data_IF_345183033280
#
_entry.id   IF_345183033280
#
_cell.length_a   1.000
_cell.length_b   1.000
_cell.length_c   1.000
_cell.angle_alpha   90.00
_cell.angle_beta   90.00
_cell.angle_gamma   90.00
#
_symmetry.space_group_name_H-M   'P 1'
#
loop_
_entity.id
_entity.type
_entity.pdbx_description
1 polymer ?
#
# COMPACT_ATOMS: atom_id res chain seq x y z
N UNK A 1 -12.55 -32.98 10.77
CA UNK A 1 -10.99 -33.00 10.00
C UNK A 1 -11.07 -32.58 8.57
N UNK A 2 -10.13 -30.88 8.85
CA UNK A 2 -9.53 -30.73 7.95
C UNK A 2 -10.16 -29.00 7.84
N UNK A 3 -9.56 -28.51 8.87
CA UNK A 3 -8.46 -27.56 9.08
C UNK A 3 -7.59 -27.00 7.40
N UNK A 4 -8.11 -26.20 7.46
CA UNK A 4 -7.07 -25.41 5.86
C UNK A 4 -6.74 -24.31 6.59
N UNK A 5 -5.67 -24.44 7.26
CA UNK A 5 -5.16 -23.59 7.26
C UNK A 5 -4.43 -23.07 5.82
N UNK A 6 -5.29 -21.79 5.25
CA UNK A 6 -4.70 -21.25 4.06
C UNK A 6 -4.00 -20.13 4.29
N UNK A 7 -2.46 -20.60 3.99
CA UNK A 7 -1.50 -19.88 4.56
C UNK A 7 -0.57 -19.98 2.99
N UNK A 8 -1.70 -18.45 2.61
CA UNK A 8 -1.05 -17.50 1.57
C UNK A 8 -2.22 -17.04 1.02
N UNK A 9 -2.84 -16.15 1.28
CA UNK A 9 -3.86 -15.98 0.42
C UNK A 9 -3.13 -15.43 -0.89
N UNK A 10 -3.80 -15.69 -2.08
CA UNK A 10 -3.31 -15.24 -3.32
C UNK A 10 -4.10 -14.15 -3.94
N UNK A 11 -4.43 -13.14 -3.43
CA UNK A 11 -5.13 -11.77 -3.72
C UNK A 11 -5.83 -11.40 -5.05
N UNK A 12 -4.30 -12.02 -5.93
CA UNK A 12 -5.10 -11.62 -7.31
C UNK A 12 -5.51 -12.79 -8.32
N UNK A 13 -5.17 -14.08 -7.59
CA UNK A 13 -6.14 -15.40 -8.44
C UNK A 13 -7.54 -15.62 -7.92
N UNK A 14 -7.49 -15.20 -6.29
CA UNK A 14 -8.88 -15.27 -5.80
C UNK A 14 -10.00 -14.09 -6.61
N UNK A 15 -9.38 -12.92 -6.80
CA UNK A 15 -10.05 -11.92 -7.45
C UNK A 15 -10.69 -12.25 -9.37
N UNK A 16 -10.42 -13.06 -9.65
CA UNK A 16 -10.35 -13.94 -11.19
C UNK A 16 -11.42 -13.86 -11.25
N UNK A 17 -12.58 -13.23 -12.18
CA UNK A 17 -13.54 -13.33 -12.78
C UNK A 17 -13.56 -14.61 -13.95
N UNK A 18 -14.32 -15.98 -13.54
CA UNK A 18 -14.22 -17.35 -14.09
C UNK A 18 -14.80 -16.84 -15.43
N UNK A 19 -13.78 -17.44 -16.41
CA UNK A 19 -14.37 -17.64 -17.64
C UNK A 19 -14.54 -16.07 -18.32
N UNK A 20 -13.95 -14.78 -17.99
CA UNK A 20 -13.66 -13.74 -18.61
C UNK A 20 -12.42 -13.26 -19.14
N UNK A 21 -12.35 -12.76 -19.88
CA UNK A 21 -11.26 -11.97 -20.92
C UNK A 21 -11.02 -10.73 -20.30
N UNK A 22 -10.35 -9.72 -21.17
CA UNK A 22 -10.46 -8.49 -21.06
C UNK A 22 -8.92 -8.04 -21.89
N UNK A 23 -8.62 -7.14 -22.74
CA UNK A 23 -7.99 -6.64 -23.33
C UNK A 23 -6.18 -6.23 -22.14
N UNK A 24 -5.14 -6.90 -22.52
CA UNK A 24 -4.36 -5.73 -21.81
C UNK A 24 -4.10 -4.51 -22.07
N UNK A 25 -3.89 -3.52 -21.06
CA UNK A 25 -4.21 -2.39 -21.42
C UNK A 25 -2.77 -1.90 -22.32
N UNK A 26 -2.50 -0.83 -23.18
CA UNK A 26 -1.75 -0.03 -23.47
C UNK A 26 -0.64 0.51 -22.54
N UNK A 27 0.85 0.82 -22.57
CA UNK A 27 1.05 1.56 -21.59
C UNK A 27 0.88 2.78 -22.13
N UNK A 28 0.27 3.51 -22.21
CA UNK A 28 -0.47 5.35 -22.66
C UNK A 28 -1.98 5.10 -21.58
N UNK A 29 -2.80 3.66 -21.62
CA UNK A 29 -3.93 3.53 -21.31
C UNK A 29 -3.40 3.12 -19.78
N UNK A 30 -2.50 2.37 -19.48
CA UNK A 30 -1.77 2.12 -18.12
C UNK A 30 -1.53 3.62 -17.16
N UNK A 31 -0.56 4.19 -17.92
CA UNK A 31 -0.91 5.30 -17.45
C UNK A 31 -1.37 6.44 -16.72
N UNK A 32 -2.25 6.56 -17.89
CA UNK A 32 -3.27 7.74 -17.46
C UNK A 32 -4.36 7.07 -16.21
N UNK A 33 -4.43 5.61 -16.28
CA UNK A 33 -5.48 4.96 -14.98
C UNK A 33 -4.71 5.08 -13.99
N UNK A 34 -3.45 5.16 -14.01
CA UNK A 34 -2.30 4.68 -13.11
C UNK A 34 -2.80 6.18 -12.41
N UNK A 35 -2.20 7.28 -12.71
CA UNK A 35 -2.17 8.85 -12.36
C UNK A 35 -3.52 9.13 -11.87
N UNK A 36 -5.02 8.39 -12.58
CA UNK A 36 -6.64 8.86 -11.91
C UNK A 36 -6.19 8.26 -10.21
N UNK A 37 -5.65 6.63 -10.16
CA UNK A 37 -5.78 6.10 -9.24
C UNK A 37 -5.20 6.73 -8.03
N UNK A 38 -4.10 7.33 -8.29
CA UNK A 38 -3.08 7.75 -7.31
C UNK A 38 -3.99 8.98 -7.00
N UNK A 39 -4.22 10.11 -7.83
CA UNK A 39 -4.97 10.91 -7.34
C UNK A 39 -6.06 10.89 -6.63
N UNK A 40 -7.07 10.15 -6.72
CA UNK A 40 -8.38 9.45 -6.05
C UNK A 40 -7.45 9.27 -4.49
N UNK A 41 -6.52 7.74 -4.85
CA UNK A 41 -5.63 7.79 -3.44
C UNK A 41 -5.46 9.07 -2.31
N UNK A 42 -4.64 10.36 -3.23
CA UNK A 42 -4.49 11.15 -2.54
C UNK A 42 -5.42 11.96 -2.30
N UNK A 43 -6.49 12.43 -2.87
CA UNK A 43 -7.93 13.31 -2.49
C UNK A 43 -8.48 12.47 -1.08
N UNK A 44 -8.43 11.51 -0.96
CA UNK A 44 -9.17 10.66 -0.09
C UNK A 44 -8.15 10.59 1.44
N UNK A 45 -6.70 10.70 1.22
CA UNK A 45 -6.04 10.76 2.55
C UNK A 45 -6.51 11.94 3.32
N UNK A 46 -6.96 12.99 2.71
CA UNK A 46 -7.16 14.23 3.45
C UNK A 46 -8.61 14.15 4.46
N UNK A 47 -9.70 13.64 4.01
CA UNK A 47 -10.87 13.82 4.65
C UNK A 47 -10.89 12.53 5.70
N UNK A 48 -9.81 11.50 6.05
CA UNK A 48 -9.69 10.39 6.24
C UNK A 48 -9.24 10.57 7.66
N UNK A 49 -8.49 11.82 7.75
CA UNK A 49 -7.09 12.44 8.82
C UNK A 49 -7.52 12.36 10.49
N UNK A 50 -8.77 12.82 10.52
CA UNK A 50 -9.39 12.68 11.65
C UNK A 50 -9.85 11.68 12.44
N UNK A 51 -9.38 9.70 11.88
CA UNK A 51 -8.79 9.31 12.17
C UNK A 51 -7.96 8.76 13.19
N UNK A 52 -6.85 10.13 13.40
CA UNK A 52 -5.56 10.10 14.33
C UNK A 52 -5.86 11.34 15.14
N UNK A 53 -6.98 11.98 15.48
CA UNK A 53 -7.26 13.20 16.52
C UNK A 53 -6.81 12.27 17.91
N UNK A 54 -7.55 11.03 17.87
CA UNK A 54 -7.27 10.55 18.92
C UNK A 54 -5.89 10.02 20.43
N UNK A 55 -5.27 10.06 18.62
CA UNK A 55 -3.63 9.88 19.10
C UNK A 55 -3.03 10.91 19.79
N UNK A 56 -3.31 12.43 19.47
CA UNK A 56 -2.51 13.53 19.58
C UNK A 56 -3.39 14.25 20.04
N UNK A 57 -3.08 15.74 20.77
CA UNK A 57 -3.39 16.81 20.38
C UNK A 57 -2.75 17.87 19.68
N UNK A 58 -1.98 17.75 18.41
CA UNK A 58 -1.20 17.79 17.03
C UNK A 58 -1.07 17.59 16.29
N UNK A 59 -2.31 16.73 15.49
CA UNK A 59 -2.88 16.39 14.22
C UNK A 59 -2.17 16.62 12.85
N UNK A 60 -2.24 18.21 12.90
CA UNK A 60 -1.49 18.65 11.88
C UNK A 60 0.28 18.28 11.82
N UNK A 61 0.74 18.96 13.03
CA UNK A 61 2.43 18.40 13.06
C UNK A 61 2.48 16.94 13.01
N UNK A 62 1.55 15.86 13.10
CA UNK A 62 1.43 14.45 12.65
C UNK A 62 1.18 14.54 11.16
N UNK A 63 0.35 15.38 10.57
CA UNK A 63 0.14 15.04 9.30
C UNK A 63 1.31 15.38 8.61
N UNK A 64 2.03 16.55 8.66
CA UNK A 64 3.06 17.05 8.14
C UNK A 64 4.35 15.86 8.08
N UNK A 65 4.29 15.30 9.02
CA UNK A 65 5.53 14.04 9.21
C UNK A 65 5.29 12.97 8.31
N UNK A 66 4.05 12.86 7.85
CA UNK A 66 3.62 11.81 6.67
C UNK A 66 3.52 12.19 5.07
N UNK A 67 3.17 14.16 5.03
CA UNK A 67 2.97 14.54 3.84
C UNK A 67 4.55 14.76 3.02
N UNK A 68 5.81 14.95 4.28
CA UNK A 68 7.06 14.63 4.19
C UNK A 68 7.73 13.79 3.65
N UNK A 69 6.82 12.98 3.53
CA UNK A 69 7.17 11.52 2.89
C UNK A 69 6.51 11.52 1.15
N UNK A 70 5.84 11.98 0.64
CA UNK A 70 5.26 11.97 -0.14
C UNK A 70 6.68 11.82 -1.57
N UNK A 71 7.29 12.43 -2.05
CA UNK A 71 8.29 12.08 -3.09
C UNK A 71 9.00 10.36 -2.86
N UNK A 72 8.97 10.14 -1.51
CA UNK A 72 9.35 8.55 -1.70
C UNK A 72 8.33 7.84 -1.79
N UNK A 73 6.66 8.34 -1.76
CA UNK A 73 5.79 7.22 -2.47
C UNK A 73 5.94 7.16 -4.02
N UNK A 74 6.11 8.32 -4.24
CA UNK A 74 5.97 8.64 -5.67
C UNK A 74 7.56 7.98 -6.41
N UNK A 75 8.38 8.00 -5.97
CA UNK A 75 9.16 7.05 -6.03
C UNK A 75 9.53 5.73 -6.31
N UNK A 76 8.28 5.29 -5.01
CA UNK A 76 7.90 3.54 -5.64
C UNK A 76 7.04 3.25 -6.39
N UNK A 77 6.02 3.83 -6.39
CA UNK A 77 5.30 3.93 -7.71
C UNK A 77 5.89 4.31 -8.95
N UNK A 78 6.37 5.01 -8.95
CA UNK A 78 7.36 4.73 -10.55
C UNK A 78 8.26 3.56 -10.66
N UNK A 79 9.03 3.38 -9.73
CA UNK A 79 9.72 2.00 -9.59
C UNK A 79 8.82 0.73 -9.99
N UNK A 80 7.48 0.95 -9.46
CA UNK A 80 6.65 -0.49 -9.45
C UNK A 80 6.39 -0.45 -11.09
N UNK A 81 5.63 0.91 -11.83
CA UNK A 81 5.21 1.07 -12.88
C UNK A 81 6.01 0.76 -13.82
N UNK A 82 7.89 0.85 -13.86
CA UNK A 82 8.36 1.10 -14.65
C UNK A 82 9.04 -1.06 -14.56
N UNK A 83 8.94 -1.43 -13.52
CA UNK A 83 8.96 -2.80 -13.54
C UNK A 83 7.93 -3.86 -13.41
N UNK A 84 6.61 -3.71 -13.35
CA UNK A 84 5.39 -4.48 -13.37
C UNK A 84 5.48 -5.20 -14.71
N UNK A 85 5.84 -4.56 -15.91
CA UNK A 85 5.44 -5.54 -16.83
C UNK A 85 4.02 -5.26 -17.74
N UNK A 86 3.33 -4.47 -16.87
CA UNK A 86 2.03 -4.47 -17.10
C UNK A 86 1.22 -4.16 -18.51
N UNK A 87 1.65 -3.70 -19.52
CA UNK A 87 1.27 -3.00 -20.75
C UNK A 87 2.19 -3.37 -21.80
N UNK A 88 1.01 -3.42 -22.92
CA UNK A 88 1.57 -3.19 -24.24
C UNK A 88 1.97 -1.83 -24.74
N UNK A 89 2.63 -2.39 -25.85
CA UNK A 89 3.33 -0.88 -26.46
C UNK A 89 2.16 0.37 -27.50
N UNK A 90 0.87 -0.87 -27.77
CA UNK A 90 -0.11 -0.18 -28.69
C UNK A 90 -1.65 -0.61 -27.96
N UNK A 91 -2.53 -0.18 -28.36
CA UNK A 91 -3.81 -0.41 -28.12
C UNK A 91 -4.64 -1.64 -28.60
N UNK A 92 -4.02 -2.20 -29.21
CA UNK A 92 -4.49 -4.02 -29.60
C UNK A 92 -3.83 -5.24 -28.83
N UNK A 93 -3.81 -4.84 -27.59
CA UNK A 93 -2.96 -5.77 -26.55
C UNK A 93 -3.49 -7.06 -26.50
N UNK A 94 -3.01 -8.42 -25.76
CA UNK A 94 -3.56 -9.60 -25.88
C UNK A 94 -4.62 -9.64 -24.79
N UNK A 95 -5.46 -10.95 -25.01
CA UNK A 95 -6.83 -11.31 -23.76
C UNK A 95 -5.96 -11.08 -22.66
N UNK A 96 -6.33 -11.21 -21.64
CA UNK A 96 -5.81 -11.37 -20.22
C UNK A 96 -7.16 -11.94 -19.45
N UNK A 97 -6.71 -12.52 -18.33
CA UNK A 97 -8.12 -13.10 -17.45
C UNK A 97 -8.59 -11.48 -16.87
N UNK A 98 -9.59 -11.23 -16.92
CA UNK A 98 -10.07 -10.16 -16.21
C UNK A 98 -10.04 -10.61 -14.42
N UNK A 99 -9.71 -9.63 -13.79
CA UNK A 99 -9.95 -9.19 -12.40
C UNK A 99 -11.00 -8.09 -11.96
N UNK A 100 -11.42 -8.50 -11.09
CA UNK A 100 -12.23 -7.58 -10.25
C UNK A 100 -11.68 -6.90 -8.90
N UNK A 101 -11.33 -5.52 -9.65
CA UNK A 101 -10.28 -4.87 -8.90
C UNK A 101 -10.86 -4.10 -7.26
N UNK A 102 -11.98 -3.97 -7.06
CA UNK A 102 -13.26 -4.09 -5.77
C UNK A 102 -12.42 -5.25 -5.02
N UNK A 103 -12.95 -6.20 -5.19
CA UNK A 103 -12.00 -7.76 -4.53
C UNK A 103 -10.71 -7.99 -4.55
N UNK A 104 -9.94 -7.10 -5.39
CA UNK A 104 -8.62 -6.98 -4.84
C UNK A 104 -8.07 -6.11 -3.72
N UNK A 105 -8.78 -5.19 -3.38
CA UNK A 105 -9.68 -4.01 -2.36
C UNK A 105 -9.75 -4.75 -1.03
N UNK A 106 -10.91 -5.85 -0.92
CA UNK A 106 -11.23 -6.49 -0.19
C UNK A 106 -10.39 -7.45 0.69
N UNK A 107 -9.99 -8.92 -0.64
CA UNK A 107 -8.99 -9.43 -0.66
C UNK A 107 -7.29 -9.32 0.43
N UNK A 108 -7.02 -7.87 0.32
CA UNK A 108 -5.94 -7.03 -0.14
C UNK A 108 -6.13 -6.76 1.61
N UNK A 109 -7.15 -6.33 1.70
CA UNK A 109 -7.57 -5.48 3.54
C UNK A 109 -7.30 -7.30 4.43
N UNK A 110 -8.66 -8.17 3.62
CA UNK A 110 -8.30 -9.38 4.76
C UNK A 110 -7.04 -10.13 5.03
N UNK A 111 -5.77 -10.01 3.90
CA UNK A 111 -4.85 -10.51 4.00
C UNK A 111 -3.59 -9.83 4.89
N UNK A 112 -3.89 -8.52 5.15
CA UNK A 112 -3.44 -7.65 6.10
C UNK A 112 -3.99 -7.87 7.44
N UNK A 113 -5.37 -7.39 7.75
CA UNK A 113 -5.94 -7.84 8.99
C UNK A 113 -5.77 -8.97 9.57
N UNK A 114 -5.72 -10.16 8.65
CA UNK A 114 -5.18 -11.24 9.32
C UNK A 114 -3.91 -11.06 9.81
N UNK A 115 -2.49 -10.85 9.66
CA UNK A 115 -1.40 -10.82 9.78
C UNK A 115 -1.49 -9.59 11.03
N UNK A 116 -2.18 -8.63 11.22
CA UNK A 116 -1.97 -7.60 12.15
C UNK A 116 -2.94 -8.28 13.30
N UNK A 117 -3.76 -8.99 13.19
CA UNK A 117 -4.72 -10.01 14.63
C UNK A 117 -3.38 -10.78 15.14
N UNK A 118 -2.68 -11.88 14.03
CA UNK A 118 -1.69 -12.17 14.46
C UNK A 118 -0.57 -11.86 14.95
N UNK A 119 -0.29 -10.50 14.94
CA UNK A 119 1.16 -10.27 15.76
C UNK A 119 0.77 -8.93 17.31
N UNK A 120 -1.35 -9.07 17.03
CA UNK A 120 -1.58 -7.35 17.79
C UNK A 120 -1.38 -8.93 19.38
N UNK A 121 -1.37 -10.17 19.82
CA UNK A 121 -1.31 -10.99 21.20
C UNK A 121 -0.30 -10.39 21.89
N UNK A 122 0.93 -10.11 20.93
CA UNK A 122 2.05 -10.24 21.83
C UNK A 122 2.69 -8.43 21.60
N UNK A 123 1.78 -7.63 21.64
CA UNK A 123 1.68 -5.71 21.41
C UNK A 123 1.18 -5.16 22.81
N UNK A 124 1.98 -4.29 23.14
CA UNK A 124 1.99 -3.49 23.94
C UNK A 124 0.30 -2.64 23.40
N UNK A 125 -0.14 -2.19 24.93
CA UNK A 125 -1.31 -1.38 24.52
C UNK A 125 -0.80 0.27 23.92
N UNK A 126 -0.55 0.82 24.32
CA UNK A 126 -0.24 1.78 23.24
C UNK A 126 0.17 1.67 22.21
N UNK A 127 1.10 1.16 21.39
CA UNK A 127 1.01 0.43 19.93
C UNK A 127 -0.19 -0.06 19.41
N UNK A 128 -0.99 -0.35 20.35
CA UNK A 128 -2.56 -1.34 20.09
C UNK A 128 -3.30 -0.03 18.85
N UNK A 129 -3.39 1.34 20.37
CA UNK A 129 -4.33 2.04 19.77
C UNK A 129 -3.46 2.93 18.49
N UNK A 130 -2.58 2.60 18.60
CA UNK A 130 -1.85 3.31 17.08
C UNK A 130 -1.94 2.50 15.50
N UNK A 131 -2.21 1.20 15.55
CA UNK A 131 -2.20 0.19 15.05
C UNK A 131 -3.99 0.16 14.33
N UNK A 132 -4.64 0.35 15.86
CA UNK A 132 -6.19 0.48 15.31
C UNK A 132 -6.50 1.97 14.51
N UNK A 133 -5.89 3.03 14.80
CA UNK A 133 -6.10 4.33 13.95
C UNK A 133 -5.73 4.58 13.04
N UNK A 134 -4.70 3.18 12.43
CA UNK A 134 -4.06 3.48 11.67
C UNK A 134 -4.98 2.54 10.29
N UNK A 135 -5.08 0.86 11.15
CA UNK A 135 -6.10 0.42 10.34
C UNK A 135 -7.49 1.20 10.13
N UNK A 136 -7.77 1.70 10.97
CA UNK A 136 -9.03 2.74 10.83
C UNK A 136 -9.07 3.79 9.60
N UNK A 137 -7.68 4.43 9.52
CA UNK A 137 -7.52 5.45 8.61
C UNK A 137 -7.85 4.72 7.24
N UNK A 138 -6.75 3.00 7.05
CA UNK A 138 -6.49 2.61 5.65
C UNK A 138 -8.25 2.12 5.62
N UNK A 139 -8.68 2.01 6.27
CA UNK A 139 -10.53 1.30 6.12
C UNK A 139 -11.30 2.73 5.41
N UNK A 140 -11.07 3.64 5.72
CA UNK A 140 -11.23 5.05 5.75
C UNK A 140 -11.38 5.14 4.07
N UNK A 141 -9.68 5.16 3.73
CA UNK A 141 -9.17 5.61 2.76
C UNK A 141 -9.33 4.67 1.43
N UNK A 142 -9.60 3.23 1.52
CA UNK A 142 -9.82 2.23 1.18
C UNK A 142 -11.75 2.49 0.83
N UNK A 143 -12.50 3.32 1.56
CA UNK A 143 -13.88 3.05 1.47
C UNK A 143 -13.97 4.46 0.29
N UNK A 144 -13.22 5.52 0.87
CA UNK A 144 -13.29 6.77 -0.12
C UNK A 144 -13.39 6.64 -1.66
N UNK A 145 -12.11 5.59 -1.92
CA UNK A 145 -11.59 5.22 -2.74
C UNK A 145 -12.60 4.60 -3.70
N UNK A 146 -13.02 3.03 -3.24
CA UNK A 146 -14.23 2.17 -3.51
C UNK A 146 -15.34 3.25 -4.14
N UNK A 147 -15.67 3.87 -3.26
CA UNK A 147 -16.97 4.81 -3.40
C UNK A 147 -16.45 5.90 -4.85
N UNK A 148 -15.51 6.22 -4.88
CA UNK A 148 -15.17 7.33 -5.86
C UNK A 148 -15.31 6.53 -7.51
N UNK A 149 -15.13 4.85 -7.30
CA UNK A 149 -15.15 4.36 -8.50
C UNK A 149 -16.39 3.23 -8.65
N UNK A 150 -17.63 3.72 -7.78
CA UNK A 150 -18.91 2.44 -7.99
C UNK A 150 -19.23 3.05 -9.13
N UNK A 151 -19.12 3.58 -10.22
CA UNK A 151 -19.10 4.01 -11.45
C UNK A 151 -18.54 3.08 -12.90
N UNK A 152 -17.55 2.25 -11.83
CA UNK A 152 -15.92 1.62 -12.71
C UNK A 152 -15.02 2.52 -12.52
N UNK A 153 -13.99 1.89 -12.97
CA UNK A 153 -12.83 1.52 -12.62
C UNK A 153 -12.22 2.56 -13.88
N UNK A 154 -10.86 3.46 -14.07
CA UNK A 154 -10.70 3.82 -15.40
C UNK A 154 -10.34 3.06 -16.20
N UNK A 155 -9.49 1.65 -15.77
CA UNK A 155 -9.79 0.41 -17.05
C UNK A 155 -10.85 0.01 -17.63
N UNK A 156 -11.95 0.14 -16.57
CA UNK A 156 -13.30 -0.06 -17.50
C UNK A 156 -13.42 0.70 -18.41
N UNK A 157 -13.89 2.12 -18.67
CA UNK A 157 -13.67 2.99 -19.47
C UNK A 157 -13.13 2.87 -20.36
N UNK A 158 -11.50 2.02 -20.51
CA UNK A 158 -10.81 1.39 -21.68
C UNK A 158 -11.15 0.38 -22.14
N UNK A 159 -11.65 -0.38 -21.69
CA UNK A 159 -12.11 -1.80 -21.49
C UNK A 159 -11.05 -2.78 -21.55
N UNK A 160 -9.98 -2.26 -20.48
CA UNK A 160 -8.64 -2.79 -20.54
C UNK A 160 -8.30 -3.47 -19.08
N UNK A 161 -7.15 -4.28 -19.02
CA UNK A 161 -6.22 -4.29 -17.72
C UNK A 161 -5.05 -4.37 -17.68
N UNK A 162 -4.32 -3.69 -16.88
CA UNK A 162 -2.80 -4.30 -16.97
C UNK A 162 -2.88 -5.66 -16.67
N UNK A 163 -1.61 -6.41 -16.80
CA UNK A 163 -1.23 -8.00 -16.46
C UNK A 163 -0.79 -7.93 -15.42
N UNK A 164 -1.27 -8.21 -14.67
CA UNK A 164 -0.39 -8.24 -12.80
C UNK A 164 -0.76 -9.36 -12.68
N UNK A 165 0.90 -10.15 -12.98
CA UNK A 165 0.87 -11.23 -12.37
C UNK A 165 1.47 -11.94 -10.98
N UNK A 166 1.20 -12.48 -9.91
CA UNK A 166 1.11 -12.47 -8.76
C UNK A 166 2.77 -12.65 -8.34
N UNK A 167 3.41 -13.73 -8.81
CA UNK A 167 4.57 -13.52 -8.89
C UNK A 167 6.15 -12.85 -9.00
N UNK A 168 5.34 -11.90 -10.36
CA UNK A 168 5.93 -10.77 -10.58
C UNK A 168 5.52 -9.67 -9.96
N UNK A 169 4.44 -9.38 -9.52
CA UNK A 169 4.19 -8.14 -8.49
C UNK A 169 4.68 -8.43 -7.41
N UNK A 170 5.21 -9.90 -6.72
CA UNK A 170 5.56 -10.13 -5.20
C UNK A 170 7.32 -9.79 -5.49
N UNK A 171 7.83 -9.63 -6.83
CA UNK A 171 9.05 -9.67 -7.13
C UNK A 171 9.38 -8.02 -6.85
N UNK A 172 8.61 -7.48 -7.67
CA UNK A 172 9.27 -5.95 -8.30
C UNK A 172 8.50 -5.73 -7.01
N UNK A 173 7.64 -5.45 -6.36
CA UNK A 173 7.41 -5.08 -4.89
C UNK A 173 8.81 -4.93 -3.94
N UNK A 174 9.39 -6.75 -3.76
CA UNK A 174 10.12 -6.41 -3.18
C UNK A 174 11.08 -5.46 -3.69
N UNK A 175 11.06 -5.55 -5.20
CA UNK A 175 12.84 -4.95 -5.53
C UNK A 175 12.27 -3.32 -5.56
N UNK A 176 11.55 -2.31 -5.21
CA UNK A 176 11.16 -0.80 -5.47
C UNK A 176 11.13 -0.61 -3.72
N UNK A 177 10.64 -1.96 -2.83
CA UNK A 177 10.57 -1.88 -1.61
C UNK A 177 12.36 -1.28 -1.04
N UNK A 178 13.35 -2.11 -1.69
CA UNK A 178 14.60 -2.13 -1.68
C UNK A 178 15.50 -0.66 -2.18
N UNK A 179 14.83 -0.13 -2.81
CA UNK A 179 15.03 1.13 -3.22
C UNK A 179 15.17 2.40 -2.36
N UNK A 180 14.23 2.29 -1.49
CA UNK A 180 14.04 2.92 -0.39
C UNK A 180 14.44 2.30 0.70
N UNK A 181 15.25 3.35 1.56
CA UNK A 181 15.77 2.93 2.49
C UNK A 181 15.40 3.36 3.82
N UNK A 182 14.15 1.84 3.39
CA UNK A 182 12.68 1.86 4.37
C UNK A 182 13.08 1.73 5.79
N UNK A 183 14.15 1.68 6.38
CA UNK A 183 14.15 1.70 7.96
C UNK A 183 14.82 2.81 8.57
N UNK A 184 15.90 4.14 7.81
CA UNK A 184 16.01 5.05 7.59
C UNK A 184 14.56 5.68 7.57
N UNK A 185 13.94 5.53 7.33
CA UNK A 185 12.31 6.40 6.78
C UNK A 185 11.54 6.37 7.98
N UNK A 186 11.21 4.25 8.03
CA UNK A 186 10.27 4.57 9.50
C UNK A 186 10.89 5.38 10.57
N UNK A 187 12.66 5.20 10.79
CA UNK A 187 13.01 5.94 12.06
C UNK A 187 12.55 7.10 12.04
N UNK A 188 12.75 8.16 11.08
CA UNK A 188 12.82 9.53 10.71
C UNK A 188 10.72 9.57 10.68
N UNK A 189 10.53 9.08 10.26
CA UNK A 189 8.81 8.94 10.30
C UNK A 189 8.15 9.10 11.95
N UNK A 190 9.25 7.77 12.60
CA UNK A 190 8.90 7.93 14.61
C UNK A 190 9.01 8.64 15.28
N UNK A 191 10.07 9.24 14.92
CA UNK A 191 10.97 10.47 15.96
C UNK A 191 9.82 11.83 15.35
N UNK A 192 9.55 11.99 14.00
CA UNK A 192 8.32 12.83 13.97
C UNK A 192 7.07 13.12 14.07
N UNK A 193 6.48 11.52 14.50
CA UNK A 193 5.51 11.26 15.46
C UNK A 193 5.44 11.57 16.51
N UNK A 194 6.80 11.28 17.44
CA UNK A 194 6.57 11.18 19.15
C UNK A 194 7.17 12.88 18.99
N UNK A 195 7.13 13.43 18.15
CA UNK A 195 7.52 15.15 18.19
C UNK A 195 6.39 15.78 18.05
N UNK A 196 5.53 15.03 16.99
CA UNK A 196 4.53 15.39 17.09
C UNK A 196 3.08 14.99 18.18
N UNK A 197 3.63 14.76 19.43
CA UNK A 197 2.74 14.38 20.47
C UNK A 197 2.29 12.21 20.68
N UNK A 198 2.44 11.47 19.88
CA UNK A 198 2.56 9.96 20.04
C UNK A 198 3.75 9.02 20.57
N UNK A 199 3.83 9.86 21.93
CA UNK A 199 4.41 9.46 23.14
C UNK A 199 4.68 8.08 23.24
N UNK A 200 3.93 7.37 22.89
CA UNK A 200 4.02 5.63 22.94
C UNK A 200 4.26 5.03 21.65
N UNK A 201 5.17 5.64 20.78
CA UNK A 201 6.02 5.42 19.84
C UNK A 201 7.66 5.25 20.54
N UNK A 202 7.48 5.94 21.23
CA UNK A 202 9.34 6.96 21.80
C UNK A 202 9.80 5.18 22.13
N UNK A 203 9.99 4.23 21.93
CA UNK A 203 10.29 2.95 22.82
C UNK A 203 10.96 2.39 21.49
N UNK A 204 9.92 2.19 20.31
CA UNK A 204 9.79 1.75 19.23
C UNK A 204 11.01 2.51 18.54
N UNK A 205 11.10 3.87 18.50
CA UNK A 205 11.75 4.46 17.02
C UNK A 205 13.17 4.31 17.45
N UNK A 206 13.58 3.68 18.95
CA UNK A 206 15.24 3.16 18.84
C UNK A 206 15.44 2.11 18.20
N UNK A 207 14.26 1.07 18.03
CA UNK A 207 14.28 -0.16 17.11
C UNK A 207 14.83 0.40 15.97
N UNK A 208 13.84 0.67 15.15
CA UNK A 208 14.45 1.16 13.66
C UNK A 208 15.40 1.96 13.51
N UNK A 209 15.80 2.72 14.28
CA UNK A 209 17.10 3.60 14.43
C UNK A 209 18.81 2.29 14.04
N UNK A 210 18.43 1.44 15.28
CA UNK A 210 19.39 -0.10 15.32
C UNK A 210 19.07 -0.42 14.29
N UNK A 211 18.22 -0.76 13.73
CA UNK A 211 17.81 -1.63 12.42
C UNK A 211 18.57 -0.69 11.02
N UNK A 212 18.48 0.22 11.51
CA UNK A 212 18.89 1.05 9.99
C UNK A 212 20.22 1.54 9.96
N UNK A 213 21.06 1.37 11.06
CA UNK A 213 22.44 1.44 11.41
C UNK A 213 23.19 -0.12 10.91
N UNK A 214 22.41 -1.23 11.27
CA UNK A 214 23.43 -2.79 10.58
C UNK A 214 23.44 -2.79 9.50
N UNK A 215 23.49 -1.58 8.54
CA UNK A 215 23.67 -1.92 6.99
C UNK A 215 24.52 -1.00 6.45
N UNK A 216 25.52 -0.08 6.69
CA UNK A 216 26.41 0.70 6.38
C UNK A 216 27.42 -0.83 6.72
N UNK A 217 27.96 -0.95 5.27
CA UNK A 217 29.09 -0.83 5.09
C UNK A 217 30.45 -0.29 5.60
N UNK A 218 31.20 -0.96 6.97
CA UNK A 218 32.00 -0.96 6.87
C UNK A 218 33.20 -0.49 5.76
N UNK A 219 33.21 1.19 5.47
CA UNK A 219 33.91 1.29 4.52
C UNK A 219 35.58 1.19 4.84
N UNK A 220 36.04 0.31 4.19
CA UNK A 220 37.67 0.00 4.36
C UNK A 220 38.08 0.99 4.16
N UNK A 221 38.90 1.79 4.90
CA UNK A 221 40.44 2.42 5.01
C UNK A 221 41.59 1.62 4.80
#
# INVERSE_FOLDING_TARGET
MLSVHRESQNVLVDATIPNTYVRQCSCQEQRTCSNEMEQQAIDCLNPCWDRFNGLTERPDQLRKCFDDKSELLQAFLTCFEHNIEGCVQNTNGPMIPKRNISEIFRLGEEAISHKAVSLSQSIPIGLKKILDAAGDFALCVKNCFLTKNQGGFCFDRYNCQPLIAEKKTKKTLRRCTKTINWKKEAGDLCKCSVNAGISDLKEYCSIFELMSRRRQPRSRI
#
